data_IF_736519081133
#
_entry.id   IF_736519081133
#
_cell.length_a   1.000
_cell.length_b   1.000
_cell.length_c   1.000
_cell.angle_alpha   90.00
_cell.angle_beta   90.00
_cell.angle_gamma   90.00
#
_symmetry.space_group_name_H-M   'P 1'
#
loop_
_entity.id
_entity.type
_entity.pdbx_description
1 polymer ?
#
# COMPACT_ATOMS: atom_id res chain seq x y z
N UNK A 1 22.44 -2.35 -5.39
CA UNK A 1 22.38 -2.18 -4.08
C UNK A 1 22.86 -0.66 -3.70
N UNK A 2 23.73 -0.17 -4.81
CA UNK A 2 24.54 1.20 -4.06
C UNK A 2 23.23 2.23 -4.50
N UNK A 3 22.28 2.15 -5.45
CA UNK A 3 21.13 3.03 -5.38
C UNK A 3 20.58 3.03 -4.27
N UNK A 4 19.68 2.12 -4.44
CA UNK A 4 19.05 1.67 -3.03
C UNK A 4 19.29 1.89 -1.49
N UNK A 5 20.65 1.63 -1.32
CA UNK A 5 21.26 2.34 0.01
C UNK A 5 21.49 3.45 0.14
N UNK A 6 21.44 4.31 -0.95
CA UNK A 6 21.56 5.64 -1.04
C UNK A 6 20.43 6.54 -0.88
N UNK A 7 19.05 5.82 -1.20
CA UNK A 7 17.42 5.51 -0.91
C UNK A 7 17.46 5.92 0.37
N UNK A 8 17.29 4.44 0.87
CA UNK A 8 17.22 4.50 2.11
C UNK A 8 17.80 5.43 3.03
N UNK A 9 19.23 6.14 3.11
CA UNK A 9 19.60 6.99 3.89
C UNK A 9 18.86 8.39 3.28
N UNK A 10 19.08 9.03 2.02
CA UNK A 10 18.10 9.65 2.11
C UNK A 10 16.69 9.73 3.12
N UNK A 11 15.71 8.59 2.77
CA UNK A 11 14.07 8.97 3.59
C UNK A 11 14.36 8.79 4.77
N UNK A 12 15.90 8.29 5.36
CA UNK A 12 16.10 8.13 6.74
C UNK A 12 16.47 9.60 6.98
N UNK A 13 17.12 10.42 6.75
CA UNK A 13 17.71 11.57 6.71
C UNK A 13 16.47 12.78 6.66
N UNK A 14 15.52 12.48 5.71
CA UNK A 14 14.44 13.80 5.68
C UNK A 14 13.13 13.08 5.84
N UNK A 15 13.16 11.99 7.00
CA UNK A 15 11.55 11.18 7.42
C UNK A 15 11.54 11.99 8.31
N UNK A 16 11.33 13.48 8.86
CA UNK A 16 10.56 14.19 9.13
C UNK A 16 9.29 14.94 8.78
N UNK A 17 9.75 15.11 7.50
CA UNK A 17 9.14 15.98 6.13
C UNK A 17 8.50 15.04 4.68
N UNK A 18 8.83 13.40 4.90
CA UNK A 18 8.94 12.93 4.13
C UNK A 18 6.93 12.31 4.74
N UNK A 19 5.63 12.98 4.07
CA UNK A 19 4.62 12.62 4.66
C UNK A 19 4.03 10.90 3.66
N UNK A 20 4.54 10.54 2.82
CA UNK A 20 4.36 9.45 1.90
C UNK A 20 5.47 9.52 0.87
N UNK A 21 5.05 8.08 0.61
CA UNK A 21 5.89 7.59 -0.70
C UNK A 21 4.78 6.54 -1.36
N UNK A 22 4.71 6.98 -2.67
CA UNK A 22 4.10 6.03 -3.93
C UNK A 22 4.76 5.57 -5.27
N UNK A 23 4.19 4.39 -5.15
CA UNK A 23 5.36 3.62 -6.08
C UNK A 23 4.64 2.59 -6.97
N UNK A 24 5.25 2.04 -8.21
CA UNK A 24 4.20 0.82 -8.99
C UNK A 24 5.13 -0.27 -9.03
N UNK A 25 5.33 -0.46 -9.91
CA UNK A 25 5.73 -1.67 -10.89
C UNK A 25 5.77 -2.64 -10.82
N UNK A 26 5.61 -3.51 -9.34
CA UNK A 26 5.15 -4.76 -9.07
C UNK A 26 3.73 -5.32 -9.57
N UNK A 27 3.04 -4.63 -9.69
CA UNK A 27 1.58 -4.88 -10.29
C UNK A 27 0.54 -5.05 -9.00
N UNK A 28 1.23 -5.31 -7.58
CA UNK A 28 0.73 -5.98 -6.25
C UNK A 28 0.25 -4.70 -5.77
N UNK A 29 -0.78 -4.77 -5.06
CA UNK A 29 -1.31 -3.91 -3.92
C UNK A 29 0.03 -4.38 -2.67
N UNK A 30 0.44 -3.55 -2.52
CA UNK A 30 1.49 -3.81 -0.74
C UNK A 30 1.99 -2.72 -0.40
N UNK A 31 2.48 -2.81 0.68
CA UNK A 31 3.22 -1.47 1.41
C UNK A 31 4.58 -2.02 1.70
N UNK A 32 5.66 -1.06 2.40
CA UNK A 32 7.27 -1.11 2.73
C UNK A 32 7.02 -0.36 4.01
N UNK A 33 8.01 -0.61 4.85
CA UNK A 33 8.26 0.54 6.27
C UNK A 33 9.59 0.62 6.06
N UNK A 34 10.65 2.03 6.33
CA UNK A 34 11.56 2.49 6.41
C UNK A 34 11.92 2.65 7.67
N UNK A 35 12.86 1.83 8.47
CA UNK A 35 13.40 1.93 9.90
C UNK A 35 14.30 2.68 9.81
N UNK A 36 14.17 3.71 11.06
CA UNK A 36 15.75 4.58 11.60
C UNK A 36 16.82 3.30 12.14
N UNK A 37 17.91 3.61 12.11
CA UNK A 37 19.13 2.99 12.85
C UNK A 37 19.27 2.66 14.51
N UNK A 38 17.78 3.00 14.81
CA UNK A 38 17.32 2.60 15.97
C UNK A 38 16.35 1.97 16.16
N UNK A 39 15.73 1.24 14.94
CA UNK A 39 14.75 0.41 14.72
C UNK A 39 13.48 0.70 14.89
N UNK A 40 13.74 2.17 14.89
CA UNK A 40 11.71 2.70 14.74
C UNK A 40 10.73 2.74 13.48
N UNK A 41 10.24 2.39 13.09
CA UNK A 41 9.56 2.65 12.04
C UNK A 41 8.92 4.43 11.37
N UNK A 42 10.34 5.01 10.70
CA UNK A 42 9.79 6.42 10.02
C UNK A 42 9.56 6.58 8.72
N UNK A 43 9.28 5.80 7.98
CA UNK A 43 8.43 6.33 6.84
C UNK A 43 7.35 5.07 6.10
N UNK A 44 6.75 5.31 5.22
CA UNK A 44 6.36 4.09 4.64
C UNK A 44 5.86 4.51 3.30
N UNK A 45 6.13 3.11 2.94
CA UNK A 45 5.62 3.13 0.94
C UNK A 45 5.00 2.35 0.70
N UNK A 46 3.48 2.88 -0.13
CA UNK A 46 2.58 2.42 -0.69
C UNK A 46 2.99 2.35 -2.01
N UNK A 47 2.76 0.97 -2.64
CA UNK A 47 3.00 0.22 -4.21
C UNK A 47 1.33 -0.27 -4.69
N UNK A 48 0.61 0.80 -5.47
CA UNK A 48 -0.54 0.63 -6.16
C UNK A 48 -0.24 -0.54 -6.91
N UNK A 49 -1.22 -1.47 -7.00
CA UNK A 49 -1.60 -2.51 -8.18
C UNK A 49 -1.68 -1.61 -9.47
N UNK A 50 -1.66 -2.60 -10.47
CA UNK A 50 -1.56 -2.05 -12.29
C UNK A 50 -2.99 -2.23 -12.87
N UNK A 51 -3.08 -1.26 -13.55
CA UNK A 51 -4.59 -1.45 -14.27
C UNK A 51 -4.14 -2.78 -15.30
N UNK A 52 -2.90 -2.70 -16.05
CA UNK A 52 -2.63 -4.00 -16.35
C UNK A 52 -2.98 -5.43 -15.65
N UNK A 53 -4.04 -6.40 -16.49
CA UNK A 53 -3.88 -7.82 -15.97
C UNK A 53 -2.82 -8.64 -16.12
N UNK A 54 -1.58 -8.47 -16.28
CA UNK A 54 -0.46 -9.01 -16.37
C UNK A 54 -0.17 -9.80 -15.19
N UNK A 55 0.29 -11.32 -15.75
CA UNK A 55 0.94 -12.17 -15.47
C UNK A 55 2.56 -11.84 -14.66
N UNK A 56 2.92 -11.05 -13.75
CA UNK A 56 4.11 -10.87 -13.48
C UNK A 56 4.88 -12.13 -12.03
N UNK A 57 5.80 -11.39 -11.69
CA UNK A 57 6.58 -12.37 -10.55
C UNK A 57 6.20 -12.87 -9.56
N UNK A 58 5.01 -11.59 -8.94
CA UNK A 58 4.12 -11.41 -8.44
C UNK A 58 2.77 -12.16 -8.49
N UNK A 59 2.39 -12.46 -9.55
CA UNK A 59 1.27 -13.19 -10.01
C UNK A 59 0.19 -12.72 -10.79
N UNK A 60 -0.75 -12.61 -10.88
CA UNK A 60 -1.74 -12.15 -11.88
C UNK A 60 -2.88 -11.37 -10.99
N UNK A 61 -3.17 -10.04 -11.61
CA UNK A 61 -4.01 -8.70 -10.93
C UNK A 61 -5.28 -9.00 -11.54
N UNK A 62 -6.42 -8.35 -10.96
CA UNK A 62 -7.33 -7.51 -11.92
C UNK A 62 -6.94 -5.80 -12.09
N UNK A 63 -7.31 -5.64 -13.11
CA UNK A 63 -6.80 -4.02 -12.73
C UNK A 63 -7.24 -3.14 -11.80
N UNK A 64 -6.51 -2.68 -11.07
CA UNK A 64 -6.91 -1.84 -10.13
C UNK A 64 -6.17 0.09 -10.16
N UNK A 65 -6.67 0.47 -9.43
CA UNK A 65 -6.83 2.30 -9.03
C UNK A 65 -7.15 2.24 -7.96
N UNK A 66 -6.19 3.29 -7.57
CA UNK A 66 -6.31 4.02 -5.80
C UNK A 66 -6.15 5.49 -5.66
N UNK A 67 -7.22 5.47 -4.68
CA UNK A 67 -7.64 7.01 -4.31
C UNK A 67 -6.98 7.47 -3.13
N UNK A 68 -6.18 8.11 -2.91
CA UNK A 68 -5.82 8.79 -1.70
C UNK A 68 -6.49 10.13 -1.19
N UNK A 69 -6.73 10.01 0.23
CA UNK A 69 -7.29 10.91 0.77
C UNK A 69 -5.90 11.55 2.08
N UNK A 70 -6.15 12.61 1.26
CA UNK A 70 -4.56 13.20 2.38
C UNK A 70 -5.26 15.08 2.98
N UNK A 71 -4.71 14.97 3.91
CA UNK A 71 -4.94 16.38 4.34
C UNK A 71 -3.67 17.45 3.90
N UNK A 72 -4.67 18.58 3.82
CA UNK A 72 -4.31 19.40 2.83
C UNK A 72 -2.61 20.52 3.53
N UNK A 73 -2.84 20.38 4.43
CA UNK A 73 -2.02 21.42 5.03
C UNK A 73 -0.52 20.71 5.07
N UNK A 74 -0.99 19.59 5.78
CA UNK A 74 0.39 18.83 6.10
C UNK A 74 0.95 17.64 5.27
N UNK A 75 -0.01 17.19 4.10
CA UNK A 75 -0.01 16.37 3.57
C UNK A 75 0.25 14.81 4.23
N UNK A 76 -0.33 14.79 5.01
CA UNK A 76 -0.53 13.19 6.15
C UNK A 76 -1.57 12.81 4.77
N UNK A 77 -1.48 11.25 4.97
CA UNK A 77 -2.38 10.72 4.29
C UNK A 77 -3.40 10.00 5.24
N UNK A 78 -4.41 10.06 5.27
CA UNK A 78 -5.99 10.49 5.80
C UNK A 78 -6.10 8.58 5.47
N UNK A 79 -6.12 8.24 4.37
CA UNK A 79 -7.27 6.69 4.10
C UNK A 79 -6.57 6.80 2.81
N UNK A 80 -6.62 5.53 2.40
CA UNK A 80 -6.83 5.30 0.64
C UNK A 80 -8.23 4.56 -0.16
N UNK A 81 -8.73 4.02 -0.68
CA UNK A 81 -9.76 3.58 -1.52
C UNK A 81 -9.31 2.95 -2.46
N UNK A 82 -8.81 1.57 -2.24
CA UNK A 82 -8.61 0.48 -3.21
C UNK A 82 -9.79 0.15 -4.05
N UNK A 83 -9.76 0.78 -5.70
CA UNK A 83 -10.69 -0.08 -6.70
C UNK A 83 -10.20 -1.08 -7.16
N UNK A 84 -11.23 -1.88 -7.51
CA UNK A 84 -10.85 -3.16 -8.73
C UNK A 84 -11.79 -3.12 -9.88
N UNK A 85 -11.01 -3.51 -10.85
CA UNK A 85 -12.20 -4.13 -11.65
C UNK A 85 -12.20 -5.90 -12.06
N UNK A 86 -13.15 -6.09 -11.86
CA UNK A 86 -13.38 -7.90 -12.00
C UNK A 86 -13.57 -8.19 -13.12
N UNK A 87 -12.34 -8.52 -14.21
CA UNK A 87 -11.97 -8.68 -15.18
C UNK A 87 -12.78 -9.68 -15.83
N UNK A 88 -12.83 -10.43 -15.46
CA UNK A 88 -13.51 -12.11 -16.27
C UNK A 88 -15.21 -11.91 -16.05
N UNK A 89 -15.57 -10.40 -15.24
CA UNK A 89 -17.10 -10.70 -15.26
C UNK A 89 -16.78 -9.87 -16.51
N UNK A 90 -16.41 -8.43 -16.08
CA UNK A 90 -16.60 -7.16 -17.08
C UNK A 90 -16.53 -7.57 -18.43
N UNK A 91 -15.21 -8.76 -18.97
CA UNK A 91 -15.12 -9.55 -20.16
C UNK A 91 -16.66 -10.04 -20.86
N UNK A 92 -16.95 -10.94 -19.85
CA UNK A 92 -18.53 -11.80 -19.94
C UNK A 92 -19.67 -10.56 -20.27
N UNK A 93 -19.78 -10.05 -19.85
CA UNK A 93 -20.63 -8.71 -19.69
C UNK A 93 -20.72 -8.00 -20.77
N UNK A 94 -19.56 -7.22 -21.83
CA UNK A 94 -18.68 -6.20 -22.44
C UNK A 94 -18.87 -5.11 -21.49
N UNK A 95 -19.05 -4.64 -20.29
CA UNK A 95 -18.96 -3.27 -19.38
C UNK A 95 -18.40 -3.42 -18.35
N UNK A 96 -17.57 -2.31 -18.07
CA UNK A 96 -16.35 -2.51 -17.11
C UNK A 96 -16.85 -1.83 -15.95
N UNK A 97 -17.36 -2.26 -15.13
CA UNK A 97 -18.09 -1.95 -13.93
C UNK A 97 -16.36 -1.62 -12.63
N UNK A 98 -16.41 -0.68 -12.50
CA UNK A 98 -14.90 -0.36 -11.34
C UNK A 98 -15.63 -0.35 -9.85
N UNK A 99 -15.59 -1.06 -8.95
CA UNK A 99 -15.99 -1.47 -7.65
C UNK A 99 -14.83 -1.03 -6.26
N UNK A 100 -15.55 -0.78 -5.22
CA UNK A 100 -14.59 -0.77 -4.10
C UNK A 100 -13.86 -1.88 -3.81
N UNK A 101 -12.68 -2.23 -3.81
CA UNK A 101 -11.80 -3.32 -3.10
C UNK A 101 -12.11 -3.49 -1.58
N UNK A 102 -11.64 -1.95 -0.95
CA UNK A 102 -11.29 -1.90 0.05
C UNK A 102 -11.30 -0.17 0.45
N UNK A 103 -11.24 0.59 1.59
CA UNK A 103 -10.77 1.61 2.17
C UNK A 103 -9.28 1.15 3.25
N UNK A 104 -8.03 1.56 3.15
CA UNK A 104 -7.30 0.59 3.92
C UNK A 104 -7.89 0.75 5.57
N UNK A 105 -8.15 2.02 6.22
CA UNK A 105 -8.41 2.63 7.58
C UNK A 105 -10.00 1.86 8.39
N UNK A 106 -10.69 1.41 7.63
CA UNK A 106 -11.44 0.64 7.69
C UNK A 106 -11.44 -0.55 7.43
N UNK A 107 -10.90 -1.77 6.29
CA UNK A 107 -10.82 -2.99 6.60
C UNK A 107 -9.79 -3.33 7.63
N UNK A 108 -8.25 -2.54 7.41
CA UNK A 108 -7.47 -2.98 8.29
C UNK A 108 -7.41 -2.59 10.02
N UNK A 109 -8.77 -2.29 10.52
CA UNK A 109 -8.80 -0.68 11.32
C UNK A 109 -8.07 -0.25 12.00
N UNK A 110 -7.11 0.32 10.92
CA UNK A 110 -6.32 1.37 11.85
C UNK A 110 -7.22 2.92 12.27
N UNK A 111 -6.61 2.96 12.58
CA UNK A 111 -6.99 4.73 13.73
C UNK A 111 -6.17 5.79 12.84
N UNK A 112 -4.93 5.22 12.32
CA UNK A 112 -4.22 6.47 11.43
C UNK A 112 -3.68 5.78 10.51
N UNK A 113 -3.06 6.37 9.33
CA UNK A 113 -2.29 6.06 8.29
C UNK A 113 -0.99 6.53 9.13
N UNK A 114 0.02 5.73 9.90
CA UNK A 114 1.47 5.97 9.71
C UNK A 114 1.94 4.61 10.00
N UNK A 115 3.37 5.45 9.72
CA UNK A 115 5.04 4.30 10.05
C UNK A 115 4.38 3.24 11.24
N UNK A 116 4.21 3.59 12.17
CA UNK A 116 3.98 2.75 13.75
C UNK A 116 2.64 2.30 13.67
N UNK A 117 1.77 2.88 12.98
CA UNK A 117 0.19 2.08 12.85
C UNK A 117 0.38 0.98 11.55
N UNK A 118 1.22 1.36 10.91
CA UNK A 118 1.44 -0.06 9.75
C UNK A 118 2.37 -0.67 10.21
N UNK A 119 3.04 -0.63 11.21
CA UNK A 119 4.27 -1.73 11.52
C UNK A 119 3.44 -2.41 12.49
N UNK A 120 2.61 -1.83 13.29
CA UNK A 120 1.34 -2.74 14.01
C UNK A 120 0.64 -3.26 12.83
N UNK A 121 -0.28 -3.10 12.34
CA UNK A 121 -0.25 -4.06 11.03
C UNK A 121 0.17 -4.95 10.29
N UNK A 122 1.74 -4.96 9.90
CA UNK A 122 2.86 -5.80 9.63
C UNK A 122 2.95 -6.82 11.05
N UNK A 123 3.04 -6.51 11.72
CA UNK A 123 3.28 -7.31 13.15
C UNK A 123 1.67 -8.47 13.78
N UNK A 124 0.59 -7.94 13.13
CA UNK A 124 -0.50 -8.49 13.18
C UNK A 124 -0.42 -9.75 12.11
N UNK A 125 0.34 -9.90 11.26
CA UNK A 125 0.71 -10.40 9.97
C UNK A 125 1.13 -11.83 10.98
N UNK A 126 1.85 -12.12 11.70
CA UNK A 126 2.22 -13.15 12.47
C UNK A 126 1.39 -13.58 13.70
N UNK A 127 0.18 -13.27 13.88
CA UNK A 127 -0.80 -13.47 14.64
C UNK A 127 -1.12 -15.36 14.03
N UNK A 128 -1.49 -16.59 15.27
CA UNK A 128 -1.49 -17.62 14.47
C UNK A 128 -2.81 -17.90 14.01
N UNK A 129 -3.75 -17.19 13.77
CA UNK A 129 -4.77 -17.23 12.75
C UNK A 129 -4.65 -17.02 11.91
N UNK A 130 -3.44 -16.14 11.60
CA UNK A 130 -2.76 -15.36 9.92
C UNK A 130 -3.88 -14.29 9.19
N UNK A 131 -5.06 -14.04 10.39
CA UNK A 131 -6.05 -13.45 9.54
C UNK A 131 -6.07 -12.44 8.71
N UNK A 132 -5.20 -11.10 9.32
CA UNK A 132 -4.85 -10.45 8.89
C UNK A 132 -4.45 -10.35 7.90
N UNK A 133 -3.03 -11.29 7.74
CA UNK A 133 -2.34 -12.08 6.65
C UNK A 133 -2.97 -12.43 5.59
N UNK A 134 -4.11 -13.20 5.43
CA UNK A 134 -4.94 -13.83 4.82
C UNK A 134 -5.66 -12.54 3.97
N UNK A 135 -6.30 -11.43 4.98
CA UNK A 135 -6.86 -10.64 4.03
C UNK A 135 -5.84 -9.52 2.78
N UNK A 136 -4.78 -9.77 3.61
CA UNK A 136 -3.33 -8.98 3.08
C UNK A 136 -3.08 -9.60 1.46
#
# INVERSE_FOLDING_TARGET
VQHNARYLRLVKKFASIITGQFFGHLHSDTFRLIYSDSGKPVSSIFLAPSVTPKRTSSGINNPGLRLYKIEVDTGQILDYTQYYLDLQTANQKGFAQWEVEYNLTSYYELSQVTPTKLHQLKESFKSEDYGSFRRY
#
